data_IF_645187170911
#
_entry.id   IF_645187170911
#
_cell.length_a   1.000
_cell.length_b   1.000
_cell.length_c   1.000
_cell.angle_alpha   90.00
_cell.angle_beta   90.00
_cell.angle_gamma   90.00
#
_symmetry.space_group_name_H-M   'P 1'
#
loop_
_entity.id
_entity.type
_entity.pdbx_description
1 polymer ?
#
# COMPACT_ATOMS: atom_id res chain seq x y z
N UNK A 1 -33.34 2.90 40.47
CA UNK A 1 -34.44 2.54 39.40
C UNK A 1 -33.73 3.69 38.32
N UNK A 2 -33.31 5.19 38.87
CA UNK A 2 -32.62 6.05 37.94
C UNK A 2 -31.84 6.16 36.78
N UNK A 3 -30.50 4.90 37.22
CA UNK A 3 -29.74 4.66 36.78
C UNK A 3 -29.74 3.68 35.41
N UNK A 4 -31.07 3.32 35.36
CA UNK A 4 -31.70 2.14 34.24
C UNK A 4 -32.21 3.44 33.19
N UNK A 5 -32.75 4.32 33.25
CA UNK A 5 -33.30 5.48 32.91
C UNK A 5 -32.41 5.87 31.86
N UNK A 6 -31.68 6.57 32.76
CA UNK A 6 -30.30 7.38 32.33
C UNK A 6 -29.38 6.64 31.28
N UNK A 7 -28.98 5.35 31.51
CA UNK A 7 -28.14 4.36 30.15
C UNK A 7 -29.51 4.27 29.08
N UNK A 8 -30.86 4.58 29.05
CA UNK A 8 -31.82 3.86 27.94
C UNK A 8 -31.43 5.34 27.03
N UNK A 9 -32.27 6.32 28.11
CA UNK A 9 -31.99 7.66 27.42
C UNK A 9 -30.99 8.27 26.51
N UNK A 10 -29.45 7.83 27.12
CA UNK A 10 -28.05 7.76 26.10
C UNK A 10 -28.33 6.70 25.55
N UNK A 11 -28.45 5.53 25.26
CA UNK A 11 -28.02 4.48 24.67
C UNK A 11 -29.03 4.14 23.50
N UNK A 12 -29.80 4.92 23.29
CA UNK A 12 -30.95 4.60 22.36
C UNK A 12 -30.44 5.69 21.15
N UNK A 13 -30.48 7.40 21.07
CA UNK A 13 -30.24 8.15 20.32
C UNK A 13 -28.84 7.61 19.85
N UNK A 14 -27.76 7.36 20.58
CA UNK A 14 -26.87 6.83 20.33
C UNK A 14 -26.55 5.74 19.61
N UNK A 15 -27.28 4.70 19.56
CA UNK A 15 -26.81 3.65 18.71
C UNK A 15 -27.64 3.95 17.00
N UNK A 16 -28.51 4.95 17.25
CA UNK A 16 -29.51 5.32 15.79
C UNK A 16 -28.11 6.50 14.99
N UNK A 17 -27.81 7.07 16.06
CA UNK A 17 -26.73 7.83 14.99
C UNK A 17 -25.19 7.32 15.15
N UNK A 18 -24.57 6.59 15.79
CA UNK A 18 -23.66 5.50 15.58
C UNK A 18 -23.93 4.85 14.30
N UNK A 19 -25.41 4.72 13.78
CA UNK A 19 -25.11 3.30 12.91
C UNK A 19 -25.11 4.10 11.56
N UNK A 20 -25.41 5.29 11.39
CA UNK A 20 -25.39 6.81 10.64
C UNK A 20 -23.93 7.26 10.29
N UNK A 21 -23.37 7.28 11.20
CA UNK A 21 -22.13 7.46 11.44
C UNK A 21 -20.85 6.16 11.16
N UNK A 22 -21.31 5.36 11.18
CA UNK A 22 -20.43 3.39 10.43
C UNK A 22 -20.87 3.97 9.37
N UNK A 23 -22.09 3.88 8.61
CA UNK A 23 -22.45 3.57 6.78
C UNK A 23 -21.38 5.18 6.44
N UNK A 24 -22.12 6.34 7.05
CA UNK A 24 -21.33 7.14 6.49
C UNK A 24 -19.88 6.96 5.84
N UNK A 25 -18.65 6.75 7.26
CA UNK A 25 -17.23 6.37 7.18
C UNK A 25 -17.19 4.83 6.20
N UNK A 26 -17.63 3.95 6.19
CA UNK A 26 -17.84 2.92 5.27
C UNK A 26 -18.09 3.62 3.68
N UNK A 27 -18.89 4.11 3.48
CA UNK A 27 -19.28 4.60 2.19
C UNK A 27 -18.01 5.91 1.69
N UNK A 28 -17.73 6.28 2.59
CA UNK A 28 -16.43 7.68 2.33
C UNK A 28 -15.40 6.56 2.17
N UNK A 29 -15.06 5.39 2.97
CA UNK A 29 -13.60 4.93 2.62
C UNK A 29 -13.88 3.90 1.32
N UNK A 30 -15.16 3.78 1.22
CA UNK A 30 -15.46 2.73 -0.07
C UNK A 30 -14.91 3.53 -1.77
N UNK A 31 -15.47 4.46 -1.43
CA UNK A 31 -15.84 6.05 -2.16
C UNK A 31 -13.83 6.34 -2.60
N UNK A 32 -13.41 6.81 -1.14
CA UNK A 32 -11.87 7.07 -1.93
C UNK A 32 -11.33 5.90 -2.10
N UNK A 33 -11.26 5.12 -1.95
CA UNK A 33 -10.36 3.87 -2.71
C UNK A 33 -10.70 3.30 -3.71
N UNK A 34 -11.69 3.21 -4.36
CA UNK A 34 -12.47 3.44 -5.77
C UNK A 34 -12.11 4.80 -6.48
N UNK A 35 -12.39 6.26 -6.12
CA UNK A 35 -11.53 6.82 -6.72
C UNK A 35 -10.02 7.00 -6.67
N UNK A 36 -9.29 6.69 -5.67
CA UNK A 36 -8.02 6.51 -5.64
C UNK A 36 -7.47 5.65 -6.77
N UNK A 37 -8.43 4.46 -7.02
CA UNK A 37 -7.96 3.43 -7.82
C UNK A 37 -8.37 3.84 -9.37
N UNK A 38 -9.48 4.51 -9.44
CA UNK A 38 -9.66 5.06 -11.30
C UNK A 38 -8.54 6.38 -11.46
N UNK A 39 -8.29 7.16 -10.13
CA UNK A 39 -7.25 8.18 -10.52
C UNK A 39 -5.77 7.90 -10.90
N UNK A 40 -5.47 6.51 -10.11
CA UNK A 40 -4.16 5.96 -10.14
C UNK A 40 -3.91 5.52 -12.09
N UNK A 41 -2.82 6.83 -12.76
CA UNK A 41 -3.59 6.76 -14.16
C UNK A 41 -2.35 5.45 -14.30
N UNK A 42 -1.95 5.16 -15.74
CA UNK A 42 -1.27 3.74 -16.60
C UNK A 42 -0.06 3.76 -16.04
N UNK A 43 0.81 5.36 -16.21
CA UNK A 43 2.13 5.43 -15.78
C UNK A 43 2.62 5.64 -14.23
N UNK A 44 1.82 5.56 -13.58
CA UNK A 44 1.68 5.61 -11.98
C UNK A 44 2.29 4.35 -11.30
N UNK A 45 3.82 5.17 -10.52
CA UNK A 45 5.08 4.14 -10.17
C UNK A 45 4.41 3.01 -9.44
N UNK A 46 4.32 1.88 -9.58
CA UNK A 46 3.92 0.27 -8.89
C UNK A 46 4.49 0.28 -7.71
N UNK A 47 3.79 0.40 -6.81
CA UNK A 47 4.18 -0.27 -5.55
C UNK A 47 5.10 -1.51 -5.15
N UNK A 48 6.17 -1.56 -4.64
CA UNK A 48 7.20 -2.81 -4.33
C UNK A 48 6.06 -4.14 -4.12
N UNK A 49 5.11 -3.73 -3.04
CA UNK A 49 4.03 -4.78 -2.98
C UNK A 49 3.89 -5.41 -3.96
N UNK A 50 2.66 -4.39 -5.08
CA UNK A 50 2.31 -4.81 -6.16
C UNK A 50 2.88 -5.12 -6.84
N UNK A 51 3.94 -5.04 -7.31
CA UNK A 51 5.46 -5.33 -8.37
C UNK A 51 6.04 -6.61 -7.82
N UNK A 52 5.74 -7.27 -6.39
CA UNK A 52 6.32 -8.55 -6.38
C UNK A 52 5.06 -9.70 -6.32
N UNK A 53 3.76 -9.22 -6.40
CA UNK A 53 2.55 -9.82 -6.67
C UNK A 53 2.44 -10.39 -8.16
N UNK A 54 2.51 -9.02 -9.07
CA UNK A 54 2.72 -9.24 -10.44
C UNK A 54 3.56 -10.39 -11.06
N UNK A 55 5.17 -10.06 -10.14
CA UNK A 55 6.14 -10.95 -11.13
C UNK A 55 5.55 -12.20 -10.41
N UNK A 56 5.13 -12.70 -9.02
CA UNK A 56 4.55 -14.02 -8.82
C UNK A 56 3.49 -14.70 -9.78
N UNK A 57 2.45 -13.70 -10.20
CA UNK A 57 2.06 -14.16 -11.10
C UNK A 57 1.96 -14.17 -12.47
N UNK A 58 3.21 -13.94 -13.07
CA UNK A 58 3.59 -13.38 -14.49
C UNK A 58 3.08 -12.66 -15.70
N UNK A 59 2.55 -11.54 -14.54
CA UNK A 59 1.62 -10.36 -15.45
C UNK A 59 2.32 -9.32 -15.51
N UNK A 60 4.26 -9.00 -15.22
CA UNK A 60 5.34 -8.30 -15.73
C UNK A 60 5.32 -8.50 -17.16
N UNK A 61 5.16 -7.24 -17.72
CA UNK A 61 5.63 -7.26 -19.68
C UNK A 61 7.16 -7.36 -19.81
N UNK A 62 7.50 -7.92 -20.58
CA UNK A 62 8.88 -8.03 -20.79
C UNK A 62 9.65 -6.76 -20.74
N UNK A 63 9.47 -5.66 -21.42
CA UNK A 63 9.89 -4.46 -21.05
C UNK A 63 10.52 -4.38 -19.62
N UNK A 64 9.19 -4.69 -18.76
CA UNK A 64 9.39 -4.36 -17.26
C UNK A 64 10.84 -5.56 -16.23
N UNK A 65 10.67 -6.46 -16.83
CA UNK A 65 11.72 -7.22 -16.50
C UNK A 65 13.31 -7.17 -16.91
N UNK A 66 13.37 -6.62 -18.45
CA UNK A 66 14.46 -6.07 -18.71
C UNK A 66 14.99 -5.24 -17.96
N UNK A 67 13.98 -3.86 -17.93
CA UNK A 67 14.49 -3.17 -16.87
C UNK A 67 15.31 -3.22 -15.43
N UNK A 68 14.60 -4.20 -14.66
CA UNK A 68 14.65 -5.04 -13.29
C UNK A 68 15.94 -5.39 -13.60
N UNK A 69 15.90 -6.01 -14.97
CA UNK A 69 17.58 -7.07 -15.40
C UNK A 69 18.82 -5.87 -15.02
N UNK A 70 18.38 -5.07 -15.91
CA UNK A 70 19.60 -3.94 -16.29
C UNK A 70 19.74 -3.17 -14.77
N UNK A 71 18.62 -2.51 -13.79
CA UNK A 71 19.31 -2.29 -12.81
C UNK A 71 19.73 -3.02 -11.92
N UNK A 72 19.09 -4.09 -11.90
CA UNK A 72 19.87 -5.15 -10.63
C UNK A 72 21.43 -5.62 -11.22
N UNK A 73 21.91 -5.60 -12.42
CA UNK A 73 22.98 -5.79 -13.14
C UNK A 73 23.98 -4.73 -13.09
N UNK A 74 23.52 -2.94 -12.93
CA UNK A 74 24.23 -2.23 -12.66
C UNK A 74 24.58 -2.10 -11.36
N UNK A 75 23.61 -2.21 -10.48
CA UNK A 75 23.61 -2.28 -8.68
C UNK A 75 24.57 -3.38 -8.10
N UNK A 76 24.83 -4.63 -8.63
CA UNK A 76 25.78 -5.78 -8.58
C UNK A 76 26.86 -5.24 -9.23
N UNK A 77 27.20 -4.42 -10.02
CA UNK A 77 28.53 -4.32 -10.64
C UNK A 77 28.93 -3.30 -10.13
N UNK A 78 28.30 -2.05 -9.27
CA UNK A 78 28.28 -1.54 -8.34
C UNK A 78 29.36 -1.92 -7.17
N UNK A 79 28.39 -2.30 -6.21
CA UNK A 79 28.82 -3.19 -4.60
C UNK A 79 29.97 -3.97 -5.16
N UNK A 80 30.33 -4.72 -6.48
CA UNK A 80 31.34 -5.74 -6.62
C UNK A 80 32.75 -4.16 -6.59
N UNK A 81 32.67 -3.16 -7.20
CA UNK A 81 33.89 -2.32 -7.33
C UNK A 81 33.90 -1.90 -5.66
N UNK A 82 32.74 -1.77 -5.03
CA UNK A 82 32.90 -1.12 -4.00
C UNK A 82 33.73 -1.89 -2.93
N UNK A 83 33.40 -3.45 -2.94
CA UNK A 83 33.86 -4.87 -2.46
C UNK A 83 35.16 -4.93 -2.85
N UNK A 84 35.80 -4.59 -4.01
CA UNK A 84 37.14 -4.86 -4.84
C UNK A 84 37.50 -3.40 -3.91
N UNK A 85 37.57 -2.33 -3.96
CA UNK A 85 38.41 -1.28 -3.10
C UNK A 85 38.46 -1.13 -1.73
N UNK A 86 37.51 -2.21 -1.04
CA UNK A 86 37.71 -1.93 0.13
C UNK A 86 38.65 -3.14 0.53
N UNK A 87 38.27 -4.32 -0.11
CA UNK A 87 39.61 -5.45 0.21
C UNK A 87 40.99 -4.74 -0.32
N UNK A 88 40.82 -3.80 -0.82
CA UNK A 88 42.41 -3.36 -1.23
C UNK A 88 42.88 -2.18 -0.54
N UNK A 89 41.43 -1.63 0.75
CA UNK A 89 42.39 -0.88 1.71
C UNK A 89 42.77 -1.07 2.96
N UNK A 90 42.39 -2.22 2.96
CA UNK A 90 42.60 -3.21 4.37
C UNK A 90 44.14 -4.18 4.06
N UNK A 91 44.92 -3.85 2.97
CA UNK A 91 45.88 -4.97 2.69
C UNK A 91 47.37 -3.86 2.61
#
# INVERSE_FOLDING_TARGET
RLWYRLKWIIKVPFRRRSTLIATSAVTYLSLFNIISWYMKDEGSPINRFHWRLLKAEGKLTEEMLHKERVINEYYNSKFKAVSDLSTWSFK
#
